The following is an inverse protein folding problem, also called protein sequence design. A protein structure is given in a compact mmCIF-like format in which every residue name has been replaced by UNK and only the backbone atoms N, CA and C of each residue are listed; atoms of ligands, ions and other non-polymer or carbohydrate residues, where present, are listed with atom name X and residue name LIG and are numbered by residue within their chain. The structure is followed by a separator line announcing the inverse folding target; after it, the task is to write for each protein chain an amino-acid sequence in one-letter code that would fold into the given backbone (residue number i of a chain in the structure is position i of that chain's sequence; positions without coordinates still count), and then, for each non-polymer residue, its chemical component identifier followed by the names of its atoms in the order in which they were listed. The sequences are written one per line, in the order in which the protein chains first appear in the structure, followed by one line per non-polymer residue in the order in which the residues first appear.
data_IF_133164124189
#
_entry.id   IF_133164124189
#
_cell.length_a   1.000
_cell.length_b   1.000
_cell.length_c   1.000
_cell.angle_alpha   90.00
_cell.angle_beta   90.00
_cell.angle_gamma   90.00
#
_symmetry.space_group_name_H-M   'P 1'
#
loop_
_entity.id
_entity.type
_entity.pdbx_description
1 polymer ?
#
# COMPACT_ATOMS: atom_id res chain seq x y z
N UNK A 1 52.09 8.49 -6.40
CA UNK A 1 51.83 8.59 -7.24
C UNK A 1 50.52 10.31 -7.04
N UNK A 2 51.43 11.15 -7.82
CA UNK A 2 50.69 12.48 -7.27
C UNK A 2 49.27 12.89 -7.62
N UNK A 3 48.38 13.26 -6.99
CA UNK A 3 47.17 14.50 -7.39
C UNK A 3 47.51 15.30 -8.05
N UNK A 4 47.24 15.76 -9.04
CA UNK A 4 46.82 16.77 -9.75
C UNK A 4 45.32 17.07 -10.20
N UNK A 5 44.77 18.60 -9.30
CA UNK A 5 43.59 19.11 -10.16
C UNK A 5 43.50 19.19 -10.78
N UNK A 6 42.67 19.08 -12.18
CA UNK A 6 42.42 19.79 -13.36
C UNK A 6 41.21 20.00 -13.82
N UNK A 7 40.05 21.07 -13.68
CA UNK A 7 38.65 21.28 -14.22
C UNK A 7 38.33 20.72 -15.45
N UNK A 8 36.89 20.59 -14.94
CA UNK A 8 35.88 21.17 -16.02
C UNK A 8 35.27 20.05 -17.05
N UNK A 9 34.21 19.09 -16.58
CA UNK A 9 33.69 18.40 -17.49
C UNK A 9 32.21 18.30 -16.90
N UNK A 10 31.59 19.44 -16.99
CA UNK A 10 29.91 19.13 -16.25
C UNK A 10 29.34 18.45 -17.68
N UNK A 11 28.87 17.08 -17.30
CA UNK A 11 28.25 16.15 -18.00
C UNK A 11 26.56 17.17 -17.22
N UNK A 12 25.83 17.61 -18.56
CA UNK A 12 24.23 17.83 -17.85
C UNK A 12 23.76 16.79 -17.37
N UNK A 13 23.18 16.53 -15.89
CA UNK A 13 22.29 15.69 -15.44
C UNK A 13 21.49 15.83 -15.92
N UNK A 14 20.58 14.95 -17.08
CA UNK A 14 19.32 15.41 -17.61
C UNK A 14 18.29 15.04 -16.78
N UNK A 15 17.83 16.21 -15.90
CA UNK A 15 16.72 16.72 -15.27
C UNK A 15 15.67 15.85 -15.90
N UNK A 16 15.19 15.08 -15.44
CA UNK A 16 13.89 14.18 -16.43
C UNK A 16 12.33 15.67 -15.39
N UNK A 17 11.95 16.05 -16.67
CA UNK A 17 10.95 17.01 -16.05
C UNK A 17 9.86 16.64 -14.94
N UNK A 18 9.93 17.08 -13.92
CA UNK A 18 8.90 17.08 -13.06
C UNK A 18 7.91 17.33 -13.69
N UNK A 19 6.80 16.38 -13.92
CA UNK A 19 5.55 16.50 -14.51
C UNK A 19 4.84 17.86 -13.74
N UNK A 20 4.36 18.93 -15.12
CA UNK A 20 3.81 20.15 -14.43
C UNK A 20 2.88 19.54 -12.85
N UNK A 21 2.91 20.85 -11.99
CA UNK A 21 1.80 20.95 -11.12
C UNK A 21 0.70 20.63 -12.06
N UNK A 22 -0.51 19.50 -11.11
CA UNK A 22 -1.68 19.93 -11.21
C UNK A 22 -2.54 21.33 -11.21
N UNK A 23 -3.30 21.97 -12.26
CA UNK A 23 -3.67 23.03 -11.64
C UNK A 23 -4.52 22.97 -10.46
N UNK A 24 -4.76 24.64 -9.98
CA UNK A 24 -5.53 24.87 -8.86
C UNK A 24 -6.41 24.09 -9.14
N UNK A 25 -7.20 23.67 -7.66
CA UNK A 25 -7.98 23.05 -7.35
C UNK A 25 -9.27 22.93 -7.72
N UNK A 26 -8.81 22.36 -8.54
CA UNK A 26 -10.36 22.24 -9.86
C UNK A 26 -12.19 21.34 -10.21
N UNK A 27 -11.59 19.90 -9.57
CA UNK A 27 -12.51 19.00 -9.29
C UNK A 27 -13.68 18.79 -8.35
N UNK A 28 -14.60 18.80 -8.51
CA UNK A 28 -15.55 18.31 -7.17
C UNK A 28 -15.15 17.27 -6.18
N UNK A 29 -14.51 16.33 -7.44
CA UNK A 29 -13.96 15.35 -6.08
C UNK A 29 -13.31 15.77 -5.79
N UNK A 30 -12.13 16.66 -6.02
CA UNK A 30 -11.51 17.29 -5.03
C UNK A 30 -11.81 18.14 -3.87
N UNK A 31 -12.87 18.45 -3.86
CA UNK A 31 -13.42 19.37 -2.80
C UNK A 31 -14.28 17.96 -1.74
N UNK A 32 -14.85 17.26 -2.65
CA UNK A 32 -15.00 16.24 -1.66
C UNK A 32 -14.40 15.74 -1.13
N UNK A 33 -13.16 14.90 -1.12
CA UNK A 33 -11.83 14.47 -0.89
C UNK A 33 -11.32 15.46 0.32
N UNK A 34 -11.06 16.36 0.28
CA UNK A 34 -10.52 17.88 1.11
C UNK A 34 -11.43 17.32 2.54
N UNK A 35 -13.24 17.79 2.19
CA UNK A 35 -14.15 17.64 3.17
C UNK A 35 -13.78 16.42 4.13
N UNK A 36 -13.80 15.64 2.76
CA UNK A 36 -14.01 14.22 3.59
C UNK A 36 -12.80 13.99 4.72
N UNK A 37 -11.31 14.16 4.18
CA UNK A 37 -10.14 13.94 4.87
C UNK A 37 -10.55 14.97 6.39
N UNK A 38 -10.52 16.29 6.55
CA UNK A 38 -10.87 16.99 7.59
C UNK A 38 -12.03 16.42 7.94
N UNK A 39 -12.95 16.13 7.84
CA UNK A 39 -14.16 15.68 8.93
C UNK A 39 -14.05 14.50 9.12
N UNK A 40 -13.56 13.22 8.82
CA UNK A 40 -13.29 12.20 8.97
C UNK A 40 -12.06 11.28 9.68
N UNK A 41 -10.86 11.71 9.08
CA UNK A 41 -9.58 11.33 9.38
C UNK A 41 -9.36 12.81 10.66
N UNK A 42 -9.47 13.64 10.11
CA UNK A 42 -9.24 15.23 11.34
C UNK A 42 -8.15 15.91 10.58
N UNK A 43 -7.49 15.71 9.12
CA UNK A 43 -6.23 15.67 8.71
C UNK A 43 -6.48 17.16 8.06
N UNK A 44 -5.86 18.55 7.91
CA UNK A 44 -5.69 19.10 7.28
C UNK A 44 -5.37 19.06 5.38
N UNK A 45 -4.13 18.51 5.72
CA UNK A 45 -3.79 18.35 4.39
C UNK A 45 -3.34 16.78 3.70
N UNK A 46 -3.20 16.54 2.48
CA UNK A 46 -2.52 15.51 2.16
C UNK A 46 -1.16 15.73 1.75
N UNK A 47 -0.51 14.63 2.10
CA UNK A 47 0.84 14.04 1.83
C UNK A 47 1.34 14.46 0.17
N UNK A 48 2.26 14.12 0.08
CA UNK A 48 2.99 13.86 -1.73
C UNK A 48 2.47 12.74 -2.15
N UNK A 49 0.94 12.96 -3.50
CA UNK A 49 1.06 11.86 -3.98
C UNK A 49 -0.76 11.02 -3.40
N UNK A 50 -0.72 11.74 -2.00
CA UNK A 50 -1.88 10.62 -1.32
C UNK A 50 -3.62 11.89 -2.59
N UNK A 51 -3.29 12.52 -2.75
CA UNK A 51 -4.75 13.32 -3.41
C UNK A 51 -4.90 12.68 -4.94
N UNK A 52 -3.74 12.54 -5.37
CA UNK A 52 -4.05 11.73 -7.00
C UNK A 52 -4.23 10.68 -6.90
N UNK A 53 -3.36 9.74 -5.95
CA UNK A 53 -4.11 8.03 -5.62
C UNK A 53 -5.42 8.06 -5.27
N UNK A 54 -6.08 9.07 -4.27
CA UNK A 54 -7.43 9.12 -3.49
C UNK A 54 -8.03 9.40 -4.90
N UNK A 55 -8.29 10.39 -5.95
CA UNK A 55 -8.53 10.83 -7.15
C UNK A 55 -9.00 9.64 -7.83
N UNK A 56 -7.47 9.13 -8.03
CA UNK A 56 -7.81 7.75 -9.00
C UNK A 56 -8.76 7.22 -8.76
N UNK A 57 -8.70 6.15 -7.39
CA UNK A 57 -9.75 5.59 -6.78
C UNK A 57 -10.91 6.22 -6.74
N UNK A 58 -11.25 7.13 -5.83
CA UNK A 58 -12.60 7.53 -6.60
C UNK A 58 -13.16 7.78 -7.75
N UNK A 59 -12.18 8.51 -8.69
CA UNK A 59 -13.02 7.99 -9.96
C UNK A 59 -12.63 6.64 -11.11
N UNK A 60 -12.16 5.95 -10.37
CA UNK A 60 -12.73 4.51 -10.67
C UNK A 60 -11.53 4.30 -12.11
N UNK A 61 -10.28 4.90 -11.73
CA UNK A 61 -9.39 4.35 -12.66
C UNK A 61 -8.41 3.51 -12.10
N UNK A 62 -7.84 2.73 -12.88
CA UNK A 62 -6.89 1.54 -12.49
C UNK A 62 -5.54 2.39 -12.14
N UNK A 63 -4.89 1.68 -11.09
CA UNK A 63 -3.74 2.29 -10.63
C UNK A 63 -2.82 1.54 -10.09
N UNK A 64 -1.51 1.37 -10.07
CA UNK A 64 -0.51 1.68 -9.63
C UNK A 64 0.31 2.25 -8.62
N UNK A 65 0.38 2.55 -7.69
CA UNK A 65 1.05 3.03 -6.47
C UNK A 65 1.91 2.38 -5.84
N UNK A 66 3.11 3.45 -6.13
CA UNK A 66 4.67 2.77 -5.09
C UNK A 66 4.90 3.98 -4.48
N UNK A 67 4.67 3.59 -2.61
CA UNK A 67 4.46 5.15 -2.05
C UNK A 67 5.32 4.52 -0.88
N UNK A 68 6.15 5.33 0.05
CA UNK A 68 7.18 4.74 1.05
C UNK A 68 6.36 4.31 2.06
N UNK A 69 6.92 3.36 2.99
CA UNK A 69 5.98 2.97 4.02
C UNK A 69 6.30 4.26 5.20
N UNK A 70 5.18 4.54 6.15
CA UNK A 70 4.27 5.76 6.55
C UNK A 70 4.11 6.91 5.59
N UNK A 71 4.00 6.78 4.13
CA UNK A 71 3.11 7.67 3.23
C UNK A 71 1.63 7.98 3.61
N UNK A 72 0.69 6.75 3.66
CA UNK A 72 -0.19 7.02 4.70
C UNK A 72 -1.20 6.63 3.56
N UNK A 73 -0.61 4.92 2.50
CA UNK A 73 -1.22 4.66 1.53
C UNK A 73 -3.13 4.30 1.84
N UNK A 74 -2.80 3.56 3.11
CA UNK A 74 -4.25 2.95 3.56
C UNK A 74 -5.40 4.18 3.15
N UNK A 75 -4.99 5.84 3.75
CA UNK A 75 -5.43 6.92 3.39
C UNK A 75 -6.47 6.86 2.13
N UNK A 76 -5.43 6.68 1.29
CA UNK A 76 -5.58 6.80 -0.23
C UNK A 76 -6.95 5.84 -0.86
N UNK A 77 -7.36 4.88 -0.34
CA UNK A 77 -8.42 3.88 -0.89
C UNK A 77 -9.30 3.85 0.31
N UNK A 78 -8.96 3.81 1.76
CA UNK A 78 -10.10 4.01 2.60
C UNK A 78 -10.45 5.62 2.87
N UNK A 79 -9.84 6.74 1.77
CA UNK A 79 -10.97 8.17 2.30
C UNK A 79 -12.38 7.75 1.22
N UNK A 80 -11.55 7.40 -0.45
CA UNK A 80 -12.46 6.99 -1.22
C UNK A 80 -13.87 6.16 -0.87
N UNK A 81 -13.47 5.16 -0.26
CA UNK A 81 -14.87 4.59 0.55
C UNK A 81 -15.65 4.86 1.51
N UNK A 82 -15.32 6.22 1.36
CA UNK A 82 -16.29 6.99 2.31
C UNK A 82 -17.44 7.48 1.53
N UNK A 83 -17.22 8.19 0.13
CA UNK A 83 -17.46 7.97 -0.84
C UNK A 83 -18.51 8.04 -1.74
N UNK A 84 -17.87 6.32 -1.67
CA UNK A 84 -18.64 5.59 -2.97
C UNK A 84 -19.80 5.13 -2.32
N UNK A 85 -20.36 4.62 -3.28
CA UNK A 85 -21.83 3.85 -3.33
C UNK A 85 -21.50 2.36 -3.27
N UNK A 86 -21.55 1.41 -2.38
CA UNK A 86 -21.12 0.18 -2.57
C UNK A 86 -19.54 -0.36 -1.32
N UNK A 87 -19.55 -1.93 -1.60
CA UNK A 87 -18.10 -2.00 -0.70
C UNK A 87 -17.10 -1.96 -1.11
N UNK A 88 -15.93 -0.92 -0.72
CA UNK A 88 -14.35 -1.72 -1.34
C UNK A 88 -13.83 -2.84 -0.80
N UNK A 89 -13.34 -3.73 -1.24
CA UNK A 89 -12.60 -4.55 -1.18
C UNK A 89 -11.23 -4.47 -1.29
N UNK A 90 -10.68 -4.93 -0.35
CA UNK A 90 -9.07 -4.34 0.07
C UNK A 90 -8.85 -5.74 0.52
N UNK A 91 -7.79 -6.13 -0.72
CA UNK A 91 -7.25 -7.73 -0.85
C UNK A 91 -5.32 -7.26 0.22
N UNK A 92 -5.20 -7.64 1.47
CA UNK A 92 -4.31 -7.35 2.19
C UNK A 92 -3.36 -8.75 2.88
N UNK A 93 -2.00 -8.76 2.99
CA UNK A 93 -2.01 -9.96 3.43
C UNK A 93 -1.60 -10.06 5.00
N UNK A 94 -1.64 -8.87 5.48
CA UNK A 94 -1.23 -8.59 7.06
C UNK A 94 -2.51 -9.02 7.85
N UNK A 95 -2.17 -10.12 8.25
CA UNK A 95 -4.01 -10.17 9.50
C UNK A 95 -3.69 -9.30 10.22
N UNK A 96 -2.94 -8.55 10.99
CA UNK A 96 -2.60 -7.94 12.23
C UNK A 96 -2.90 -6.91 11.55
N UNK A 97 -2.14 -6.09 10.65
CA UNK A 97 -2.77 -4.32 10.29
C UNK A 97 -3.92 -4.51 9.78
N UNK A 98 -4.35 -5.67 9.25
CA UNK A 98 -5.90 -5.14 8.81
C UNK A 98 -6.68 -5.13 10.22
N UNK A 99 -6.53 -5.92 10.86
CA UNK A 99 -7.48 -5.61 12.56
C UNK A 99 -7.28 -3.99 12.27
N UNK A 100 -5.52 -3.36 12.78
CA UNK A 100 -5.35 -2.39 13.16
C UNK A 100 -5.89 -1.51 12.53
N UNK A 101 -6.00 -1.47 11.09
CA UNK A 101 -7.02 -0.65 10.04
C UNK A 101 -8.64 -0.82 10.57
N UNK A 102 -9.42 -1.51 10.67
CA UNK A 102 -10.54 -1.66 11.18
C UNK A 102 -10.62 -1.26 12.25
N UNK A 103 -10.20 -1.69 13.66
CA UNK A 103 -10.39 -0.93 14.54
C UNK A 103 -10.22 0.59 14.11
N UNK A 104 -9.41 1.29 13.67
CA UNK A 104 -8.90 2.85 13.59
C UNK A 104 -10.26 3.08 12.78
N UNK A 105 -10.74 2.61 11.85
CA UNK A 105 -12.31 3.03 11.04
C UNK A 105 -13.04 2.80 11.75
N UNK A 106 -13.09 1.88 12.40
CA UNK A 106 -14.48 1.84 13.47
C UNK A 106 -14.48 2.87 14.59
N UNK A 107 -13.55 3.18 15.39
CA UNK A 107 -13.54 4.36 15.58
C UNK A 107 -13.85 5.83 15.40
N UNK A 108 -13.83 5.70 14.31
CA UNK A 108 -14.61 6.84 13.37
C UNK A 108 -15.77 6.49 12.93
N UNK A 109 -16.75 5.43 13.17
CA UNK A 109 -18.13 5.26 12.92
C UNK A 109 -18.22 4.68 11.43
N UNK A 110 -16.77 4.29 10.84
CA UNK A 110 -17.04 3.52 9.80
C UNK A 110 -17.27 2.21 9.92
N UNK A 111 -18.11 1.28 8.97
CA UNK A 111 -18.85 0.51 8.60
C UNK A 111 -17.53 -0.37 7.56
N UNK A 112 -16.77 -1.34 8.46
CA UNK A 112 -14.81 -2.13 8.27
C UNK A 112 -15.12 -3.08 8.84
N UNK A 113 -14.98 -4.18 8.30
CA UNK A 113 -14.71 -4.99 8.72
C UNK A 113 -13.18 -5.92 7.90
N UNK A 114 -12.79 -7.25 8.60
CA UNK A 114 -11.88 -7.82 8.16
C UNK A 114 -12.38 -9.36 8.35
N UNK A 115 -11.64 -10.31 7.05
CA UNK A 115 -11.87 -11.61 6.97
C UNK A 115 -10.76 -12.23 6.43
N UNK A 116 -10.94 -13.27 7.41
CA UNK A 116 -9.29 -14.04 6.89
C UNK A 116 -9.61 -15.57 7.98
N UNK A 117 -8.49 -16.79 7.78
CA UNK A 117 -8.98 -17.94 7.56
C UNK A 117 -8.68 -17.84 9.61
N UNK A 118 -8.07 -17.18 10.16
CA UNK A 118 -8.16 -17.21 11.81
C UNK A 118 -9.30 -16.53 12.91
N UNK A 119 -10.09 -16.25 11.87
CA UNK A 119 -11.59 -15.45 12.85
C UNK A 119 -12.29 -16.80 13.00
N UNK A 120 -12.84 -16.60 14.34
CA UNK A 120 -14.13 -17.75 15.08
C UNK A 120 -15.29 -17.97 14.10
N UNK A 121 -15.69 -19.19 13.95
CA UNK A 121 -17.17 -19.23 12.65
C UNK A 121 -18.46 -17.92 13.15
N UNK A 122 -18.58 -17.89 14.00
CA UNK A 122 -19.98 -16.89 14.45
C UNK A 122 -18.89 -15.62 14.13
N UNK A 123 -18.08 -15.08 14.38
CA UNK A 123 -17.60 -13.45 13.78
C UNK A 123 -17.54 -13.64 12.22
N UNK A 124 -16.76 -14.81 11.77
CA UNK A 124 -16.86 -14.58 10.83
C UNK A 124 -18.09 -14.27 9.76
N UNK A 125 -19.43 -15.29 10.08
CA UNK A 125 -20.12 -15.13 9.27
C UNK A 125 -21.07 -13.89 10.30
N UNK A 126 -20.79 -13.40 10.61
CA UNK A 126 -21.63 -12.12 11.37
C UNK A 126 -21.32 -11.18 10.26
N UNK A 127 -19.61 -10.74 9.74
CA UNK A 127 -19.15 -10.12 8.56
C UNK A 127 -19.44 -10.71 7.18
N UNK A 128 -19.64 -11.75 7.15
CA UNK A 128 -20.50 -11.98 5.69
C UNK A 128 -21.45 -11.89 5.36
N UNK A 129 -22.77 -11.86 6.65
CA UNK A 129 -24.11 -11.51 6.45
C UNK A 129 -24.18 -9.64 6.44
N UNK A 130 -23.00 -9.22 7.13
CA UNK A 130 -22.93 -7.33 7.03
C UNK A 130 -22.67 -7.68 5.42
N UNK A 131 -21.41 -7.64 4.82
CA UNK A 131 -21.02 -7.88 3.35
C UNK A 131 -22.44 -7.91 2.42
N UNK A 132 -22.74 -9.31 2.77
CA UNK A 132 -24.47 -9.58 1.79
C UNK A 132 -25.19 -8.46 2.30
N UNK A 133 -25.60 -7.81 3.32
CA UNK A 133 -26.60 -6.86 3.21
C UNK A 133 -25.99 -5.52 3.11
N UNK A 134 -24.80 -5.71 2.33
CA UNK A 134 -24.44 -3.94 1.31
C UNK A 134 -24.27 -3.22 2.82
N UNK A 135 -23.64 -3.77 4.51
CA UNK A 135 -23.55 -2.66 5.73
C UNK A 135 -22.35 -2.11 5.52
N UNK A 136 -21.43 -2.64 4.90
CA UNK A 136 -19.92 -2.17 4.86
C UNK A 136 -19.55 -1.55 3.77
N UNK A 137 -18.77 -0.69 4.17
CA UNK A 137 -18.00 0.61 3.33
C UNK A 137 -16.63 0.07 2.85
N UNK A 138 -16.06 -0.97 3.58
CA UNK A 138 -14.74 -1.40 3.02
C UNK A 138 -14.76 -3.05 4.29
N UNK A 139 -14.32 -3.52 3.33
CA UNK A 139 -13.73 -5.10 3.88
C UNK A 139 -12.73 -5.61 3.61
N UNK A 140 -11.86 -5.80 3.99
CA UNK A 140 -10.14 -5.85 4.72
C UNK A 140 -10.54 -7.58 4.42
N UNK A 141 -9.80 -8.35 3.21
CA UNK A 141 -10.27 -9.74 3.20
C UNK A 141 -8.56 -10.39 2.63
N UNK A 142 -8.19 -11.45 3.59
CA UNK A 142 -6.94 -12.33 3.32
C UNK A 142 -6.91 -12.57 2.25
N UNK A 143 -5.72 -13.32 1.44
CA UNK A 143 -5.53 -13.52 -0.21
C UNK A 143 -6.02 -14.96 -0.45
N UNK A 144 -6.06 -15.46 0.96
CA UNK A 144 -6.71 -17.10 1.40
C UNK A 144 -8.40 -17.12 1.09
N UNK A 145 -8.94 -16.04 1.27
CA UNK A 145 -10.20 -16.02 1.12
C UNK A 145 -10.69 -16.13 -0.28
N UNK A 146 -10.10 -15.60 -1.25
CA UNK A 146 -10.70 -15.37 -2.50
C UNK A 146 -10.71 -16.29 -3.10
N UNK A 147 -10.66 -17.95 -2.39
CA UNK A 147 -11.21 -19.20 -2.97
C UNK A 147 -12.17 -19.19 -2.25
N UNK A 148 -12.80 -18.66 -1.31
CA UNK A 148 -13.78 -19.23 -0.11
C UNK A 148 -15.56 -19.10 -0.43
N UNK A 149 -15.54 -20.01 -0.70
CA UNK A 149 -17.50 -20.19 -1.11
C UNK A 149 -18.25 -19.07 -0.52
N UNK A 150 -18.48 -19.21 0.53
CA UNK A 150 -19.32 -18.41 1.42
C UNK A 150 -18.96 -16.59 1.42
N UNK A 151 -17.90 -16.26 1.04
CA UNK A 151 -17.15 -15.11 0.81
C UNK A 151 -17.86 -14.50 -0.51
N UNK A 152 -17.79 -15.44 -1.86
CA UNK A 152 -18.09 -14.83 -2.70
C UNK A 152 -19.89 -14.84 -3.09
N UNK A 153 -20.38 -15.66 -2.29
CA UNK A 153 -21.89 -15.66 -1.98
C UNK A 153 -22.11 -14.23 -1.59
N UNK A 154 -21.42 -14.07 -0.20
CA UNK A 154 -21.80 -12.87 -0.41
C UNK A 154 -21.63 -11.48 -0.66
N UNK A 155 -20.73 -11.47 -1.01
CA UNK A 155 -20.12 -10.42 -2.05
C UNK A 155 -20.83 -10.52 -3.52
N UNK A 156 -21.56 -11.39 -4.10
CA UNK A 156 -22.31 -11.33 -5.54
C UNK A 156 -23.89 -11.22 -5.11
N UNK A 157 -23.99 -10.84 -3.27
CA UNK A 157 -25.57 -10.23 -3.07
C UNK A 157 -25.49 -8.54 -2.58
N UNK A 158 -24.00 -7.62 -2.91
CA UNK A 158 -23.28 -6.45 -2.68
C UNK A 158 -22.92 -5.88 -4.01
N UNK A 159 -22.86 -4.73 -4.10
CA UNK A 159 -22.36 -3.60 -4.65
C UNK A 159 -21.06 -3.74 -4.14
N UNK A 160 -19.96 -4.08 -5.59
CA UNK A 160 -18.68 -3.45 -5.09
C UNK A 160 -18.32 -2.85 -6.29
N UNK A 161 -18.00 -1.68 -5.18
CA UNK A 161 -17.52 -0.23 -5.65
C UNK A 161 -15.58 -0.16 -6.50
N UNK A 162 -15.08 -0.92 -5.77
CA UNK A 162 -13.58 -1.13 -5.80
C UNK A 162 -13.15 -2.27 -5.84
N UNK A 163 -11.68 -2.75 -5.83
CA UNK A 163 -10.96 -3.57 -5.14
C UNK A 163 -9.32 -3.29 -5.30
N UNK A 164 -8.90 -3.22 -3.94
CA UNK A 164 -8.28 -2.84 -3.86
C UNK A 164 -6.96 -3.69 -3.16
N UNK A 165 -5.52 -3.76 -3.96
CA UNK A 165 -4.49 -4.29 -3.30
C UNK A 165 -3.67 -4.06 -2.60
N UNK A 166 -3.39 -4.56 -1.44
CA UNK A 166 -2.22 -3.75 -0.43
C UNK A 166 -0.95 -4.98 -0.42
N UNK A 167 0.35 -4.29 -0.26
CA UNK A 167 1.34 -4.76 -0.40
C UNK A 167 1.40 -5.76 -1.63
N UNK A 168 1.18 -5.01 -2.86
CA UNK A 168 0.97 -5.20 -4.08
C UNK A 168 1.89 -6.23 -4.95
N UNK A 169 3.04 -5.79 -4.19
CA UNK A 169 4.51 -6.43 -4.49
C UNK A 169 4.43 -8.10 -4.68
N UNK A 170 3.46 -8.74 -3.29
CA UNK A 170 3.31 -10.09 -3.28
C UNK A 170 2.67 -10.40 -4.70
N UNK A 171 2.36 -9.76 -5.45
CA UNK A 171 1.74 -10.48 -6.44
C UNK A 171 2.39 -11.29 -7.52
N UNK A 172 3.80 -10.19 -7.41
CA UNK A 172 4.98 -10.27 -8.63
C UNK A 172 5.82 -11.20 -8.08
N UNK A 173 5.96 -12.63 -8.65
CA UNK A 173 6.93 -13.48 -8.65
C UNK A 173 8.78 -12.74 -8.67
N UNK A 174 8.68 -11.54 -9.22
CA UNK A 174 10.24 -10.66 -9.32
C UNK A 174 9.59 -10.18 -7.49
N UNK A 175 8.86 -9.83 -7.03
CA UNK A 175 8.82 -9.14 -5.51
C UNK A 175 9.68 -10.21 -5.03
N UNK A 176 9.69 -9.55 -3.48
CA UNK A 176 10.80 -9.93 -2.31
C UNK A 176 9.52 -10.82 -1.49
N UNK A 177 8.29 -10.97 -2.15
CA UNK A 177 7.37 -11.97 -1.08
C UNK A 177 6.76 -12.23 -1.87
N UNK A 178 6.72 -13.26 -2.89
CA UNK A 178 5.63 -13.68 -3.98
C UNK A 178 4.94 -14.11 -2.80
N UNK A 179 3.28 -14.70 -2.71
CA UNK A 179 2.54 -15.80 -2.60
C UNK A 179 1.27 -16.43 -3.86
N UNK A 180 1.21 -17.40 -3.76
CA UNK A 180 0.41 -17.82 -4.46
C UNK A 180 -0.93 -17.49 -4.42
N UNK A 181 -1.44 -16.93 -3.35
CA UNK A 181 -2.96 -16.83 -3.45
C UNK A 181 -3.43 -15.94 -3.87
N UNK A 182 -2.15 -15.26 -4.48
CA UNK A 182 -3.07 -13.71 -5.38
C UNK A 182 -2.76 -13.93 -6.85
N UNK A 183 -2.58 -15.35 -7.32
CA UNK A 183 -2.64 -16.00 -8.80
C UNK A 183 -4.24 -15.63 -8.92
N UNK A 184 -5.24 -15.55 -7.96
CA UNK A 184 -6.36 -15.80 -7.76
C UNK A 184 -7.13 -14.14 -7.88
N UNK A 185 -6.26 -13.24 -8.11
CA UNK A 185 -6.91 -11.55 -8.20
C UNK A 185 -7.02 -11.22 -9.40
N UNK A 186 -6.38 -12.05 -10.98
CA UNK A 186 -7.15 -11.76 -12.29
C UNK A 186 -8.44 -12.25 -12.39
N UNK A 187 -8.90 -13.28 -12.23
CA UNK A 187 -9.74 -13.58 -12.20
C UNK A 187 -10.93 -13.17 -11.50
N UNK A 188 -10.43 -12.87 -10.14
CA UNK A 188 -11.14 -12.32 -9.29
C UNK A 188 -12.00 -10.82 -9.41
N UNK A 189 -11.01 -10.49 -9.85
CA UNK A 189 -11.43 -8.78 -9.93
C UNK A 189 -12.09 -8.95 -11.38
N UNK A 190 -11.91 -9.84 -12.57
CA UNK A 190 -12.62 -10.11 -14.05
C UNK A 190 -14.48 -10.74 -13.79
N UNK A 191 -14.34 -11.53 -12.31
CA UNK A 191 -15.87 -11.73 -11.89
C UNK A 191 -16.04 -10.24 -11.19
N UNK A 192 -15.55 -9.38 -10.21
CA UNK A 192 -16.18 -8.50 -10.05
C UNK A 192 -16.32 -7.38 -10.83
N UNK A 193 -15.80 -7.35 -12.02
CA UNK A 193 -16.07 -6.23 -13.29
C UNK A 193 -15.18 -4.57 -12.64
N UNK A 194 -14.95 -4.40 -11.86
CA UNK A 194 -14.78 -3.10 -10.90
C UNK A 194 -13.42 -2.75 -11.23
N UNK A 195 -13.39 -1.58 -11.52
CA UNK A 195 -11.66 -0.80 -11.32
C UNK A 195 -10.90 -1.44 -9.97
N UNK A 196 -9.75 -1.16 -10.53
CA UNK A 196 -8.62 -2.05 -9.35
C UNK A 196 -7.63 -1.29 -9.01
N UNK A 197 -7.08 -0.82 -7.82
CA UNK A 197 -5.93 -0.26 -7.54
C UNK A 197 -4.82 -0.80 -6.21
N UNK A 198 -3.53 -1.18 -6.81
CA UNK A 198 -2.22 -1.62 -6.37
C UNK A 198 -1.83 -0.60 -5.70
N UNK A 199 -1.55 -0.80 -4.33
CA UNK A 199 -0.48 -0.13 -3.53
C UNK A 199 0.64 -0.96 -2.80
N UNK A 200 1.87 -0.35 -2.99
CA UNK A 200 2.86 -0.81 -2.03
C UNK A 200 4.13 -0.12 -1.85
N UNK A 201 4.60 -0.23 -1.23
CA UNK A 201 5.96 0.43 -0.47
C UNK A 201 6.83 0.45 -1.55
N UNK A 202 7.18 -0.56 -2.50
CA UNK A 202 9.07 -1.05 -2.95
C UNK A 202 8.18 -1.87 -3.98
N UNK A 203 8.18 -1.26 -5.45
CA UNK A 203 8.18 -1.90 -6.59
C UNK A 203 9.33 -1.36 -8.23
N UNK A 204 10.76 -1.98 -8.41
CA UNK A 204 11.04 -1.91 -9.64
C UNK A 204 9.76 -1.60 -10.82
N UNK A 205 10.46 -1.14 -11.79
CA UNK A 205 9.78 -0.82 -13.25
C UNK A 205 9.14 -2.13 -13.79
N UNK A 206 9.95 -3.38 -13.36
CA UNK A 206 9.51 -4.74 -14.12
C UNK A 206 8.11 -5.23 -12.78
N UNK A 207 8.28 -4.92 -11.49
CA UNK A 207 7.79 -5.25 -10.91
C UNK A 207 5.86 -4.60 -10.61
N UNK A 208 5.99 -3.58 -11.56
CA UNK A 208 5.01 -2.63 -11.20
C UNK A 208 4.41 -2.92 -12.23
N UNK A 209 5.43 -3.41 -14.17
CA UNK A 209 4.89 -3.36 -14.69
C UNK A 209 4.22 -5.32 -14.84
N UNK A 210 4.55 -5.96 -13.94
CA UNK A 210 3.96 -7.18 -14.00
C UNK A 210 2.78 -7.57 -12.63
N UNK A 211 2.76 -6.89 -11.87
CA UNK A 211 1.83 -6.64 -11.44
C UNK A 211 0.23 -6.02 -12.07
N UNK A 212 0.43 -4.66 -12.78
CA UNK A 212 -0.39 -4.74 -13.18
C UNK A 212 -0.97 -5.91 -14.77
N UNK A 213 -0.31 -6.35 -15.18
CA UNK A 213 -0.66 -7.69 -15.64
C UNK A 213 -1.30 -8.61 -15.19
N UNK A 214 -0.53 -8.82 -13.91
CA UNK A 214 -1.19 -10.49 -13.34
C UNK A 214 -2.67 -9.67 -12.69
N UNK A 215 -2.97 -8.03 -12.55
CA UNK A 215 -4.16 -8.00 -11.87
C UNK A 215 -5.26 -7.63 -13.23
N UNK A 216 -4.61 -7.21 -14.43
CA UNK A 216 -5.11 -7.14 -15.39
C UNK A 216 -5.44 -5.65 -15.49
N UNK A 217 -5.16 -4.74 -15.35
CA UNK A 217 -5.07 -3.64 -14.62
C UNK A 217 -5.06 -3.16 -16.28
N UNK A 218 -6.28 -1.80 -16.79
CA UNK A 218 -6.28 -1.46 -18.37
C UNK A 218 -5.50 0.51 -17.96
N UNK A 219 -4.59 0.19 -18.77
CA UNK A 219 -3.73 1.72 -19.03
C UNK A 219 -3.81 2.30 -17.33
N UNK A 220 -3.24 1.46 -16.57
CA UNK A 220 -3.25 2.22 -15.48
C UNK A 220 -2.61 3.45 -15.02
N UNK A 221 -2.89 4.30 -14.20
CA UNK A 221 -2.16 5.49 -13.86
C UNK A 221 -1.32 4.81 -12.81
N UNK A 222 0.02 5.12 -13.11
CA UNK A 222 1.66 4.67 -12.24
C UNK A 222 1.43 5.81 -11.38
N UNK A 223 1.89 5.91 -10.07
CA UNK A 223 2.14 7.07 -8.96
C UNK A 223 3.13 6.45 -8.37
N UNK A 224 4.61 7.01 -8.61
CA UNK A 224 5.49 6.64 -8.11
C UNK A 224 6.12 7.93 -7.12
N UNK A 225 6.01 7.55 -5.46
CA UNK A 225 6.25 9.12 -4.83
C UNK A 225 7.84 8.42 -4.66
N UNK A 226 8.89 9.46 -4.42
CA UNK A 226 10.25 9.44 -3.99
C UNK A 226 10.64 8.51 -2.62
N UNK A 227 11.41 7.93 -2.96
CA UNK A 227 11.90 6.83 -1.38
C UNK A 227 12.77 7.51 -0.20
N UNK A 228 13.35 8.65 -0.85
CA UNK A 228 14.00 9.35 0.09
C UNK A 228 13.34 9.90 1.43
N UNK A 229 14.17 9.25 2.58
CA UNK A 229 14.58 9.53 3.77
C UNK A 229 15.40 10.27 4.13
N UNK A 230 15.31 11.80 3.99
CA UNK A 230 16.45 13.20 4.24
C UNK A 230 16.72 12.97 5.41
N UNK A 231 15.44 12.49 6.75
CA UNK A 231 16.04 12.03 8.22
C UNK A 231 16.52 11.16 8.60
N UNK A 232 17.27 9.92 7.47
CA UNK A 232 18.22 8.78 7.25
C UNK A 232 19.35 8.93 6.66
N UNK A 233 20.24 8.80 7.68
CA UNK A 233 21.66 8.81 7.40
C UNK A 233 21.95 6.99 6.49
N UNK A 234 22.47 6.58 5.36
CA UNK A 234 23.61 5.23 5.41
C UNK A 234 24.57 5.25 5.15
N UNK A 235 25.02 4.25 6.25
CA UNK A 235 26.68 3.90 6.33
C UNK A 235 27.15 2.69 6.04
N UNK A 236 27.41 2.08 5.21
CA UNK A 236 28.48 0.76 5.58
C UNK A 236 29.86 0.47 5.67
N UNK A 237 29.67 0.01 6.82
CA UNK A 237 31.32 -0.59 7.47
C UNK A 237 31.74 -1.93 7.11
N UNK A 238 32.61 -2.42 6.60
CA UNK A 238 33.32 -3.61 6.38
C UNK A 238 33.46 -4.18 7.46
N UNK A 239 33.33 -5.43 8.02
CA UNK A 239 33.94 -5.91 8.95
C UNK A 239 34.61 -6.98 8.74
N UNK A 240 36.16 -7.63 9.08
CA UNK A 240 36.28 -8.76 8.66
C UNK A 240 36.23 -9.64 10.15
N UNK A 241 35.40 -10.63 10.02
CA UNK A 241 35.50 -11.42 11.05
C UNK A 241 34.65 -11.29 12.01
N UNK A 242 34.11 -12.51 12.68
CA UNK A 242 32.63 -12.02 13.71
C UNK A 242 33.05 -11.20 14.92
N UNK A 243 34.39 -11.34 15.60
CA UNK A 243 34.91 -10.08 16.58
C UNK A 243 34.69 -8.27 16.18
N UNK A 244 35.60 -8.42 14.80
CA UNK A 244 35.05 -7.01 14.08
C UNK A 244 33.59 -6.59 14.11
N UNK A 245 33.03 -7.40 14.19
CA UNK A 245 31.62 -7.77 13.75
C UNK A 245 31.09 -6.90 15.09
N UNK A 246 31.49 -7.72 15.91
CA UNK A 246 30.63 -7.62 17.03
C UNK A 246 31.68 -5.99 18.29
N UNK A 247 32.28 -5.85 18.32
CA UNK A 247 33.12 -4.50 18.51
C UNK A 247 32.54 -3.21 17.58
N UNK A 248 32.59 -3.67 16.20
CA UNK A 248 31.49 -2.00 15.51
C UNK A 248 30.07 -2.20 15.92
N UNK A 249 29.26 -3.19 15.86
CA UNK A 249 28.16 -3.38 16.90
C UNK A 249 27.97 -2.90 17.90
N UNK A 250 28.68 -2.64 19.06
CA UNK A 250 29.04 -1.59 20.36
C UNK A 250 29.00 -0.63 20.25
N UNK A 251 30.12 -0.40 19.31
CA UNK A 251 30.63 1.03 19.08
C UNK A 251 29.47 1.52 18.64
N UNK A 252 28.40 1.49 17.59
CA UNK A 252 27.55 2.14 16.80
C UNK A 252 26.32 2.14 18.19
N UNK A 253 26.05 1.05 18.77
CA UNK A 253 25.16 1.32 19.90
C UNK A 253 25.12 1.69 20.94
N UNK A 254 26.13 2.36 20.70
CA UNK A 254 26.46 3.28 22.11
C UNK A 254 26.96 4.84 21.39
N UNK A 255 26.88 5.12 20.08
CA UNK A 255 27.52 6.16 19.53
C UNK A 255 26.12 6.64 19.23
N UNK A 256 24.82 5.67 18.70
CA UNK A 256 23.70 5.99 18.18
C UNK A 256 22.51 6.23 19.05
N UNK A 257 22.52 5.10 20.76
CA UNK A 257 21.69 5.56 21.55
C UNK A 257 20.47 4.43 21.17
N UNK A 258 19.36 4.73 22.33
CA UNK A 258 18.54 3.90 22.06
C UNK A 258 17.23 5.18 21.78
N UNK A 259 15.59 4.59 21.29
CA UNK A 259 15.93 2.90 20.76
C UNK A 259 16.33 2.69 19.16
N UNK A 260 16.98 1.56 19.10
CA UNK A 260 17.53 1.19 17.89
C UNK A 260 17.24 -0.28 17.44
N UNK A 261 17.28 -0.81 16.07
CA UNK A 261 16.99 -2.50 15.87
C UNK A 261 18.02 -2.71 14.94
N UNK A 262 18.75 -4.52 15.42
CA UNK A 262 19.63 -4.85 14.75
C UNK A 262 19.03 -6.44 14.71
N UNK A 263 19.17 -6.25 12.82
CA UNK A 263 18.69 -7.53 12.10
C UNK A 263 20.26 -8.14 11.98
N UNK A 264 19.83 -9.51 12.07
CA UNK A 264 20.76 -10.62 12.34
C UNK A 264 20.04 -11.56 10.94
N UNK A 265 20.84 -12.23 10.11
CA UNK A 265 20.85 -13.10 8.91
C UNK A 265 19.90 -14.56 9.87
N UNK A 266 20.56 -15.18 11.07
CA UNK A 266 20.25 -16.31 11.73
C UNK A 266 19.45 -15.92 13.03
N UNK A 267 18.97 -16.88 13.33
CA UNK A 267 18.54 -16.81 14.90
C UNK A 267 19.23 -17.50 15.91
N UNK A 268 20.50 -18.01 15.57
CA UNK A 268 20.80 -19.28 16.28
C UNK A 268 21.90 -17.86 17.06
N UNK A 269 21.29 -17.59 18.68
CA UNK A 269 22.00 -16.83 19.78
C UNK A 269 23.62 -17.11 19.35
#
# INVERSE_FOLDING_TARGET
MRWRDADSGRMGIDFFPVTSPPPLLDSDAERQLARALHQRFRLSEFRPGQLEAALAVLQGRDLVAVMPTGAGKSLCFQLPALLLEGTTVVVSPLIALMKDQVDALRARGLAAAALHSGMPGGERAAVESALAGGRLSLVYVAPERLASVSFREALGRTRVARLVVDEAHCISQWGHDFRPDYRRLATFRAELGVPAAAFTATATPDVRADIATQLGLRTPMELVTGFERPNLTLAVESCRGREHKAAALERLVREVGSPGIVYAATRKS
#
